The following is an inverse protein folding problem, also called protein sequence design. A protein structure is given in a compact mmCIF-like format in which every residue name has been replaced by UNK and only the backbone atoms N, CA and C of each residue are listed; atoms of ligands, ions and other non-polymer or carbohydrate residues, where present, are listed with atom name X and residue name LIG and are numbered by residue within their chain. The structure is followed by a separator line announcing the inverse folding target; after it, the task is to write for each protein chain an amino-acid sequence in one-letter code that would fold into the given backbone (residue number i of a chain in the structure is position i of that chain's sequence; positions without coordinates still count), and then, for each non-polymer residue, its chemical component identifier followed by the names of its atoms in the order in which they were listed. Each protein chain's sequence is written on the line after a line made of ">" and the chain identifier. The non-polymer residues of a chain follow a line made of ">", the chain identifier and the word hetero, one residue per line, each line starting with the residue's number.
data_IF_986321893323
#
_entry.id   IF_986321893323
#
_cell.length_a   1.000
_cell.length_b   1.000
_cell.length_c   1.000
_cell.angle_alpha   90.00
_cell.angle_beta   90.00
_cell.angle_gamma   90.00
#
_symmetry.space_group_name_H-M   'P 1'
#
loop_
_entity.id
_entity.type
_entity.pdbx_description
1 polymer ?
#
# COMPACT_ATOMS: atom_id res chain seq x y z
N UNK A 1 15.89 -12.94 -33.46
CA UNK A 1 15.77 -11.59 -33.35
C UNK A 1 15.17 -10.59 -32.48
N UNK A 2 14.53 -10.95 -31.22
CA UNK A 2 13.61 -10.37 -30.66
C UNK A 2 13.80 -9.43 -30.77
N UNK A 3 13.10 -8.18 -31.44
CA UNK A 3 12.68 -6.66 -31.71
C UNK A 3 12.45 -6.30 -30.47
N UNK A 4 13.31 -5.79 -29.72
CA UNK A 4 13.27 -5.40 -28.29
C UNK A 4 11.91 -3.97 -28.49
N UNK A 5 10.89 -4.01 -27.74
CA UNK A 5 10.12 -2.74 -28.15
C UNK A 5 10.66 -1.32 -27.46
N UNK A 6 10.88 -0.56 -27.80
CA UNK A 6 11.65 0.85 -27.50
C UNK A 6 10.33 1.28 -26.53
N UNK A 7 10.44 1.31 -25.57
CA UNK A 7 9.26 2.02 -24.40
C UNK A 7 8.81 3.41 -24.64
N UNK A 8 10.00 3.83 -25.34
CA UNK A 8 9.50 5.39 -25.27
C UNK A 8 9.25 5.72 -26.11
N UNK A 9 9.54 5.21 -27.76
CA UNK A 9 8.91 5.13 -29.06
C UNK A 9 7.49 5.44 -28.83
N UNK A 10 7.16 4.18 -28.22
CA UNK A 10 5.44 3.32 -27.96
C UNK A 10 4.52 4.62 -27.40
N UNK A 11 5.45 5.08 -25.93
CA UNK A 11 4.60 6.44 -25.28
C UNK A 11 3.89 7.95 -26.07
N UNK A 12 5.63 8.02 -26.92
CA UNK A 12 5.40 9.40 -27.56
C UNK A 12 4.55 8.58 -28.82
N UNK A 13 4.39 7.64 -29.46
CA UNK A 13 3.12 7.49 -30.23
C UNK A 13 2.38 7.57 -30.04
N UNK A 14 1.58 6.93 -29.01
CA UNK A 14 0.35 6.90 -28.06
C UNK A 14 0.13 8.36 -27.62
N UNK A 15 1.14 8.97 -27.26
CA UNK A 15 0.70 10.87 -27.38
C UNK A 15 0.42 11.43 -27.88
N UNK A 16 0.88 11.34 -29.37
CA UNK A 16 0.05 11.99 -30.67
C UNK A 16 -1.28 11.41 -30.95
N UNK A 17 -1.97 10.23 -30.74
CA UNK A 17 -3.09 9.24 -30.89
C UNK A 17 -4.61 10.10 -29.82
N UNK A 18 -3.70 10.18 -28.66
CA UNK A 18 -4.57 9.85 -27.36
C UNK A 18 -3.97 10.84 -26.77
N UNK A 19 -4.88 12.42 -26.19
CA UNK A 19 -4.88 13.26 -25.29
C UNK A 19 -4.32 12.96 -23.63
N UNK A 20 -4.14 12.11 -23.26
CA UNK A 20 -3.70 11.39 -21.81
C UNK A 20 -3.44 9.60 -22.08
N UNK A 21 -2.30 9.32 -21.78
CA UNK A 21 -2.27 7.62 -20.92
C UNK A 21 -1.75 7.73 -19.88
N UNK A 22 -2.78 6.86 -19.04
CA UNK A 22 -2.51 6.27 -17.95
C UNK A 22 -1.45 4.56 -18.00
N UNK A 23 -0.09 5.13 -17.37
CA UNK A 23 0.80 4.37 -17.45
C UNK A 23 0.40 2.60 -16.99
N UNK A 24 -0.23 2.50 -16.04
CA UNK A 24 -1.02 1.61 -15.79
C UNK A 24 -1.58 0.77 -16.91
N UNK A 25 -2.34 1.27 -17.71
CA UNK A 25 -3.04 1.02 -18.87
C UNK A 25 -2.60 0.64 -20.03
N UNK A 26 -1.40 1.67 -19.72
CA UNK A 26 -0.69 1.44 -21.01
C UNK A 26 0.50 0.24 -21.49
N UNK A 27 0.79 0.11 -19.91
CA UNK A 27 1.83 -0.91 -19.58
C UNK A 27 0.81 -2.48 -19.79
N UNK A 28 -0.21 -2.52 -19.17
CA UNK A 28 -1.38 -4.12 -19.20
C UNK A 28 -1.49 -3.83 -20.85
N UNK A 29 -2.03 -3.30 -21.70
CA UNK A 29 -2.44 -2.75 -23.03
C UNK A 29 -1.16 -3.40 -23.76
N UNK A 30 -0.02 -2.91 -23.83
CA UNK A 30 1.31 -3.24 -24.26
C UNK A 30 2.10 -4.69 -23.53
N UNK A 31 1.29 -5.59 -22.85
CA UNK A 31 2.29 -6.69 -21.87
C UNK A 31 3.74 -6.24 -21.45
N UNK A 32 4.10 -4.65 -20.99
CA UNK A 32 4.88 -4.01 -20.79
C UNK A 32 5.53 -3.99 -19.44
N UNK A 33 6.22 -4.39 -18.45
CA UNK A 33 6.92 -3.83 -17.34
C UNK A 33 6.67 -2.21 -16.53
N UNK A 34 5.71 -2.27 -15.97
CA UNK A 34 5.04 -0.98 -15.43
C UNK A 34 6.22 0.02 -14.75
N UNK A 35 7.12 -0.88 -14.37
CA UNK A 35 8.30 -0.17 -13.61
C UNK A 35 8.75 0.92 -14.75
N UNK A 36 9.24 0.19 -15.96
CA UNK A 36 9.79 0.49 -17.19
C UNK A 36 8.86 1.90 -17.84
N UNK A 37 8.09 1.37 -18.22
CA UNK A 37 6.76 2.27 -18.42
C UNK A 37 7.43 3.89 -17.61
N UNK A 38 7.13 3.94 -16.43
CA UNK A 38 7.26 4.50 -15.32
C UNK A 38 8.85 5.11 -15.58
N UNK A 39 9.66 4.73 -15.64
CA UNK A 39 11.21 5.09 -15.62
C UNK A 39 11.23 6.03 -17.08
N UNK A 40 10.52 5.41 -18.42
CA UNK A 40 10.57 6.22 -19.14
C UNK A 40 9.36 8.03 -19.30
N UNK A 41 8.51 7.84 -18.48
CA UNK A 41 7.75 8.58 -18.33
C UNK A 41 8.34 10.06 -16.96
N UNK A 42 8.92 9.20 -16.18
CA UNK A 42 9.40 9.97 -15.66
C UNK A 42 10.83 10.88 -16.18
N UNK A 43 11.48 9.93 -17.37
CA UNK A 43 12.38 10.68 -18.08
C UNK A 43 12.20 12.07 -19.02
N UNK A 44 10.63 11.38 -19.56
CA UNK A 44 10.37 12.86 -20.67
C UNK A 44 9.24 14.00 -19.82
N UNK A 45 9.07 13.53 -18.53
CA UNK A 45 9.13 14.93 -17.57
C UNK A 45 10.07 15.34 -17.12
N UNK A 46 11.52 15.22 -17.15
CA UNK A 46 12.47 15.82 -16.96
C UNK A 46 12.92 17.17 -17.89
N UNK A 47 11.81 16.77 -19.01
CA UNK A 47 12.26 17.83 -19.85
C UNK A 47 11.01 18.82 -20.11
N UNK A 48 11.43 20.08 -19.70
CA UNK A 48 10.51 21.01 -19.75
C UNK A 48 9.91 21.59 -20.87
N UNK A 49 8.54 21.33 -20.11
CA UNK A 49 7.32 21.52 -21.03
C UNK A 49 7.17 20.51 -21.94
N UNK A 50 7.76 19.32 -22.11
CA UNK A 50 7.60 18.17 -22.99
C UNK A 50 6.47 17.66 -22.61
N UNK A 51 5.85 17.12 -21.38
CA UNK A 51 4.85 16.25 -21.51
C UNK A 51 4.23 17.21 -19.72
N UNK A 52 2.93 17.02 -19.49
CA UNK A 52 2.40 16.81 -18.05
C UNK A 52 2.34 15.79 -17.53
N UNK A 53 2.72 15.85 -16.33
CA UNK A 53 2.42 14.48 -15.42
C UNK A 53 2.00 14.07 -14.24
N UNK A 54 0.79 13.61 -14.26
CA UNK A 54 -0.45 13.61 -12.80
C UNK A 54 -0.02 12.30 -11.96
N UNK A 55 -0.02 12.26 -11.13
CA UNK A 55 -0.50 10.62 -10.46
C UNK A 55 -1.81 10.45 -9.80
N UNK A 56 -1.97 8.98 -9.87
CA UNK A 56 -3.04 8.71 -9.41
C UNK A 56 -2.53 7.29 -8.49
N UNK A 57 -3.05 7.26 -7.32
CA UNK A 57 -2.21 6.68 -6.06
C UNK A 57 -4.03 5.59 -5.71
N UNK A 58 -3.59 4.25 -5.84
CA UNK A 58 -4.89 3.72 -5.62
C UNK A 58 -4.24 2.71 -4.37
N UNK A 59 -5.14 3.04 -3.16
CA UNK A 59 -4.73 2.24 -2.26
C UNK A 59 -5.46 0.44 -2.08
N UNK A 60 -4.53 -0.23 -1.61
CA UNK A 60 -5.40 -1.54 -1.66
C UNK A 60 -5.02 -1.93 0.07
N UNK A 61 -6.08 -2.79 0.71
CA UNK A 61 -6.09 -2.87 2.02
C UNK A 61 -5.98 -4.84 2.33
N UNK A 62 -4.79 -5.66 2.72
CA UNK A 62 -4.96 -7.02 2.60
C UNK A 62 -4.65 -7.20 4.35
N UNK A 63 -5.19 -8.63 4.75
CA UNK A 63 -5.19 -8.89 5.96
C UNK A 63 -3.65 -9.76 5.81
N UNK A 64 -3.28 -9.72 6.88
CA UNK A 64 -2.48 -10.61 7.07
C UNK A 64 -2.43 -12.07 7.46
N UNK A 65 -1.57 -12.90 7.82
CA UNK A 65 -1.60 -14.21 8.13
C UNK A 65 -2.98 -14.25 9.27
N UNK A 66 -2.21 -13.45 10.13
CA UNK A 66 -3.09 -13.14 11.36
C UNK A 66 -4.10 -12.46 11.74
N UNK A 67 -4.58 -11.10 10.73
CA UNK A 67 -5.89 -10.86 9.89
C UNK A 67 -7.02 -11.79 9.53
N UNK A 68 -6.35 -12.86 8.80
CA UNK A 68 -6.66 -14.00 8.32
C UNK A 68 -7.23 -14.72 9.76
N UNK A 69 -6.60 -15.37 10.36
CA UNK A 69 -6.95 -16.06 11.65
C UNK A 69 -7.55 -15.61 11.93
N UNK A 70 -7.70 -13.86 12.75
CA UNK A 70 -9.46 -13.60 13.61
C UNK A 70 -10.35 -13.59 12.81
N UNK A 71 -10.45 -13.83 11.36
CA UNK A 71 -11.67 -13.87 10.78
C UNK A 71 -12.25 -15.36 10.65
N UNK A 72 -11.08 -16.23 11.09
CA UNK A 72 -11.65 -17.59 11.30
C UNK A 72 -11.93 -18.43 12.41
N UNK A 73 -11.35 -17.58 13.48
CA UNK A 73 -11.18 -18.37 14.80
C UNK A 73 -11.90 -17.06 15.68
N UNK A 74 -12.24 -15.77 15.21
CA UNK A 74 -12.90 -14.45 16.55
C UNK A 74 -11.41 -14.01 16.47
N UNK A 75 -11.44 -12.71 16.85
CA UNK A 75 -10.04 -11.81 17.90
C UNK A 75 -9.91 -12.52 19.04
N UNK A 76 -8.79 -11.79 19.44
CA UNK A 76 -8.00 -12.72 20.32
C UNK A 76 -8.83 -12.05 21.90
N UNK A 77 -9.44 -10.86 21.63
CA UNK A 77 -10.04 -10.28 22.85
C UNK A 77 -11.56 -11.31 23.08
N UNK A 78 -11.81 -11.68 22.18
CA UNK A 78 -13.38 -12.65 21.90
C UNK A 78 -13.14 -13.85 22.29
N UNK A 79 -11.74 -14.25 22.01
CA UNK A 79 -11.40 -15.74 22.38
C UNK A 79 -11.25 -15.67 24.06
N UNK A 80 -10.23 -14.63 24.34
CA UNK A 80 -10.33 -14.50 26.14
C UNK A 80 -11.61 -14.29 26.58
N UNK A 81 -12.49 -13.28 26.05
CA UNK A 81 -14.09 -13.34 26.62
C UNK A 81 -14.57 -14.85 26.85
N UNK A 82 -15.03 -15.15 25.81
CA UNK A 82 -15.47 -16.62 25.56
C UNK A 82 -14.91 -17.90 26.54
N UNK A 83 -13.26 -17.45 27.05
CA UNK A 83 -12.73 -18.53 27.60
C UNK A 83 -13.06 -18.29 29.01
N UNK A 84 -13.49 -17.66 29.75
CA UNK A 84 -13.94 -17.02 30.59
C UNK A 84 -15.06 -17.38 31.57
N UNK A 85 -14.86 -18.19 32.77
CA UNK A 85 -16.37 -19.20 33.32
C UNK A 85 -16.81 -18.27 34.09
N UNK A 86 -18.13 -19.06 34.53
CA UNK A 86 -18.90 -17.91 35.34
C UNK A 86 -18.25 -17.18 36.55
N UNK A 87 -17.83 -18.68 36.94
CA UNK A 87 -17.00 -18.13 38.49
C UNK A 87 -15.83 -17.15 38.37
N UNK A 88 -15.21 -16.85 36.90
CA UNK A 88 -14.35 -15.78 36.66
C UNK A 88 -12.92 -16.42 36.65
N UNK A 89 -12.09 -15.61 36.00
CA UNK A 89 -10.85 -16.36 36.01
C UNK A 89 -9.74 -15.52 36.38
N UNK A 90 -8.32 -15.72 36.82
CA UNK A 90 -7.28 -14.77 37.05
C UNK A 90 -6.88 -14.37 36.49
N UNK A 91 -6.41 -13.33 36.60
CA UNK A 91 -5.36 -12.53 35.28
C UNK A 91 -4.77 -12.92 34.56
N UNK A 92 -3.29 -13.81 35.54
CA UNK A 92 -2.09 -14.61 34.84
C UNK A 92 -2.47 -15.45 34.34
N UNK A 93 -3.61 -16.76 34.57
CA UNK A 93 -4.06 -17.72 33.77
C UNK A 93 -4.78 -17.02 32.45
N UNK A 94 -5.51 -16.46 32.58
CA UNK A 94 -6.10 -15.11 31.20
C UNK A 94 -5.22 -15.17 30.24
N UNK A 95 -4.16 -14.86 30.62
CA UNK A 95 -3.32 -14.09 29.81
C UNK A 95 -1.98 -14.80 29.60
N UNK A 96 -1.62 -15.89 29.91
CA UNK A 96 -0.82 -17.43 29.60
C UNK A 96 -1.87 -18.10 28.55
N UNK A 97 -2.65 -18.54 29.03
CA UNK A 97 -3.85 -18.99 28.02
C UNK A 97 -3.73 -19.00 26.32
N UNK A 98 -3.46 -17.47 26.19
CA UNK A 98 -3.22 -17.18 24.76
C UNK A 98 -2.24 -16.51 24.25
N UNK A 99 -1.61 -17.32 23.00
CA UNK A 99 -0.98 -15.76 22.27
C UNK A 99 -1.50 -14.54 22.27
N UNK A 100 -0.36 -13.53 22.37
CA UNK A 100 -1.30 -12.06 22.58
C UNK A 100 -2.16 -11.96 23.88
N UNK A 101 -2.29 -12.85 24.87
CA UNK A 101 -3.26 -12.45 26.14
C UNK A 101 -3.49 -11.03 27.00
N UNK A 102 -1.68 -10.38 26.48
CA UNK A 102 -2.11 -9.25 27.11
C UNK A 102 -2.93 -7.86 26.51
N UNK A 103 -2.85 -8.16 24.91
CA UNK A 103 -3.15 -7.81 24.26
C UNK A 103 -4.70 -7.65 24.16
N UNK A 104 -5.18 -9.06 24.19
CA UNK A 104 -6.23 -10.07 24.27
C UNK A 104 -7.51 -8.98 25.12
N UNK A 105 -6.39 -8.71 26.71
CA UNK A 105 -7.52 -8.64 27.87
C UNK A 105 -7.11 -6.76 27.79
N UNK A 106 -6.38 -6.58 27.65
CA UNK A 106 -6.87 -4.82 26.96
C UNK A 106 -7.35 -4.43 26.22
N UNK A 107 -8.03 -5.02 25.14
CA UNK A 107 -8.90 -4.72 24.26
C UNK A 107 -10.22 -5.11 24.87
N UNK A 108 -10.44 -6.28 25.57
CA UNK A 108 -11.47 -7.06 26.42
C UNK A 108 -12.40 -6.12 27.22
N UNK A 109 -11.56 -5.05 27.99
CA UNK A 109 -11.05 -3.89 28.79
C UNK A 109 -12.26 -3.07 28.62
N UNK A 110 -11.19 -2.49 27.28
CA UNK A 110 -11.69 -1.03 26.27
C UNK A 110 -12.85 -1.54 25.59
N UNK A 111 -12.86 -2.69 25.57
CA UNK A 111 -14.89 -2.82 24.52
C UNK A 111 -15.50 -3.03 25.75
N UNK A 112 -15.33 -3.17 27.22
CA UNK A 112 -16.28 -3.53 28.80
C UNK A 112 -16.66 -4.72 28.34
N UNK A 113 -16.01 -6.15 27.91
CA UNK A 113 -16.94 -6.92 27.69
C UNK A 113 -16.13 -7.60 28.54
N UNK A 114 -15.59 -7.23 29.66
CA UNK A 114 -14.62 -8.05 30.92
C UNK A 114 -14.91 -7.24 31.46
N UNK A 115 -15.00 -7.38 33.05
CA UNK A 115 -14.66 -6.60 34.15
C UNK A 115 -13.63 -6.98 35.57
N UNK A 116 -12.88 -6.30 36.02
CA UNK A 116 -11.73 -6.65 36.77
C UNK A 116 -12.15 -6.85 38.30
N UNK A 117 -12.10 -7.89 38.84
CA UNK A 117 -12.25 -7.56 40.34
C UNK A 117 -11.38 -7.39 41.19
N UNK A 118 -10.48 -6.56 41.56
CA UNK A 118 -9.44 -6.62 42.85
C UNK A 118 -10.27 -7.00 43.96
N UNK A 119 -9.44 -8.71 44.42
CA UNK A 119 -9.37 -9.15 45.68
C UNK A 119 -8.18 -9.33 46.43
N UNK A 120 -7.79 -10.02 46.89
CA UNK A 120 -6.26 -10.75 47.44
C UNK A 120 -5.62 -11.00 45.96
N UNK A 121 -6.47 -11.51 44.97
CA UNK A 121 -5.56 -11.91 43.86
C UNK A 121 -6.82 -11.52 42.73
N UNK A 122 -6.32 -10.57 41.94
CA UNK A 122 -7.40 -9.96 40.98
C UNK A 122 -7.57 -10.61 39.70
N UNK A 123 -9.24 -11.13 39.80
CA UNK A 123 -10.12 -11.91 38.33
C UNK A 123 -10.63 -11.29 37.68
N UNK A 124 -10.98 -11.99 36.68
CA UNK A 124 -11.93 -11.21 35.47
C UNK A 124 -13.04 -11.97 35.13
N UNK A 125 -14.17 -11.14 35.36
CA UNK A 125 -15.83 -11.82 34.80
C UNK A 125 -15.81 -11.18 33.82
N UNK A 126 -17.32 -11.72 32.81
CA UNK A 126 -17.88 -11.52 31.92
C UNK A 126 -18.64 -10.51 32.53
N UNK A 127 -18.76 -9.07 31.51
CA UNK A 127 -19.44 -8.12 31.88
C UNK A 127 -20.89 -8.09 31.53
N UNK A 128 -21.16 -8.42 29.46
CA UNK A 128 -22.15 -8.95 29.32
C UNK A 128 -22.39 -10.50 28.79
N UNK A 129 -23.33 -10.48 28.79
CA UNK A 129 -23.57 -12.75 28.42
C UNK A 129 -23.15 -12.74 27.00
N UNK A 130 -23.42 -11.51 25.99
CA UNK A 130 -23.69 -11.89 24.22
C UNK A 130 -22.46 -10.79 24.18
N UNK A 131 -21.39 -11.03 23.42
CA UNK A 131 -20.72 -9.65 23.02
C UNK A 131 -20.41 -9.80 21.09
N UNK A 132 -20.48 -9.14 20.48
CA UNK A 132 -20.12 -8.97 18.94
C UNK A 132 -18.93 -8.77 19.00
N UNK A 133 -18.08 -9.78 17.94
CA UNK A 133 -16.70 -9.34 17.83
C UNK A 133 -16.35 -8.54 16.78
N UNK A 134 -16.43 -7.43 17.29
CA UNK A 134 -15.91 -5.98 16.46
C UNK A 134 -15.12 -6.34 15.60
N UNK A 135 -13.88 -6.37 15.71
CA UNK A 135 -12.62 -6.88 15.34
C UNK A 135 -12.38 -7.80 14.49
N UNK A 136 -13.25 -8.86 14.49
CA UNK A 136 -13.15 -9.63 13.54
C UNK A 136 -14.36 -8.99 12.56
N UNK A 137 -15.36 -8.45 12.74
CA UNK A 137 -16.12 -8.17 11.31
C UNK A 137 -15.52 -6.85 10.89
N UNK A 138 -14.94 -6.14 11.35
CA UNK A 138 -14.21 -5.13 10.68
C UNK A 138 -13.02 -5.59 9.73
N UNK A 139 -12.41 -6.80 10.48
CA UNK A 139 -11.51 -7.84 8.91
C UNK A 139 -12.18 -8.31 8.09
N UNK A 140 -13.66 -8.77 8.34
CA UNK A 140 -14.48 -9.33 7.09
C UNK A 140 -14.81 -8.22 6.28
N UNK A 141 -15.49 -7.00 6.36
CA UNK A 141 -15.18 -6.00 5.79
C UNK A 141 -14.01 -5.23 5.02
N UNK A 142 -13.21 -5.71 5.38
CA UNK A 142 -11.51 -5.27 5.00
C UNK A 142 -11.72 -6.35 4.02
N UNK A 143 -11.78 -7.68 4.15
CA UNK A 143 -11.26 -8.81 2.75
C UNK A 143 -12.70 -8.82 1.76
N UNK A 144 -13.67 -8.47 2.32
CA UNK A 144 -14.51 -7.95 1.68
C UNK A 144 -14.38 -6.60 0.09
N UNK A 145 -13.43 -6.01 0.40
CA UNK A 145 -13.58 -4.74 -0.54
C UNK A 145 -14.01 -3.57 0.40
N UNK A 146 -14.97 -3.05 1.64
CA UNK A 146 -15.25 -2.55 2.35
C UNK A 146 -14.55 -1.40 3.06
N UNK A 147 -13.07 -1.42 3.05
CA UNK A 147 -12.73 -0.78 3.94
C UNK A 147 -13.44 0.91 4.38
N UNK A 148 -13.93 1.00 3.52
CA UNK A 148 -14.49 2.47 3.99
C UNK A 148 -15.82 2.53 4.75
N UNK A 149 -15.99 1.48 4.96
CA UNK A 149 -17.07 0.92 5.93
C UNK A 149 -17.26 1.52 7.33
N UNK A 150 -15.29 1.37 7.65
CA UNK A 150 -14.59 1.50 9.49
C UNK A 150 -14.29 2.64 9.30
N UNK A 151 -14.22 3.08 10.53
CA UNK A 151 -13.93 4.54 11.22
C UNK A 151 -12.64 4.34 10.94
N UNK A 152 -11.82 5.57 10.54
CA UNK A 152 -10.80 5.46 10.69
C UNK A 152 -9.66 5.48 11.52
N UNK A 153 -10.07 5.92 12.83
CA UNK A 153 -9.42 4.92 14.07
C UNK A 153 -9.20 3.65 14.42
N UNK A 154 -10.26 3.11 13.79
CA UNK A 154 -10.60 1.28 13.83
C UNK A 154 -9.47 1.07 13.18
N UNK A 155 -9.55 1.54 11.70
CA UNK A 155 -8.44 1.09 10.29
C UNK A 155 -6.79 1.37 11.05
N UNK A 156 -6.83 2.45 11.43
CA UNK A 156 -5.46 2.66 12.25
C UNK A 156 -4.87 1.88 13.52
N UNK A 157 -6.01 1.64 14.07
CA UNK A 157 -5.52 0.58 14.98
C UNK A 157 -5.36 -0.75 14.65
N UNK A 158 -6.36 -1.53 13.62
CA UNK A 158 -5.83 -2.42 12.84
C UNK A 158 -4.49 -2.68 12.25
N UNK A 159 -4.00 -1.58 11.89
CA UNK A 159 -2.40 -1.39 11.14
C UNK A 159 -1.73 -1.44 12.19
N UNK A 160 -1.69 -0.61 13.38
CA UNK A 160 -0.72 -0.94 14.66
C UNK A 160 -0.78 -2.09 15.29
N UNK A 161 -1.78 -2.61 14.91
CA UNK A 161 -2.14 -4.30 15.41
C UNK A 161 -1.46 -5.47 14.88
N UNK A 162 -0.92 -5.06 12.75
CA UNK A 162 -0.17 -5.65 12.49
C UNK A 162 -1.59 -6.64 11.86
N UNK A 163 -2.61 -6.21 12.01
CA UNK A 163 -3.42 -7.05 11.07
C UNK A 163 -4.16 -7.33 9.54
N UNK A 164 -3.82 -6.38 9.20
CA UNK A 164 -4.28 -5.62 7.95
C UNK A 164 -2.11 -4.85 7.65
N UNK A 165 -1.94 -5.15 6.06
CA UNK A 165 -1.10 -4.44 5.39
C UNK A 165 -1.70 -3.43 4.60
N UNK A 166 -0.89 -2.40 3.89
CA UNK A 166 -1.32 -1.40 3.19
C UNK A 166 -0.39 -1.61 2.00
N UNK A 167 -0.80 -1.65 0.78
CA UNK A 167 -0.13 -1.67 -0.27
C UNK A 167 -0.76 -0.44 -1.33
N UNK A 168 0.24 0.43 -1.78
CA UNK A 168 -0.49 1.53 -2.35
C UNK A 168 -0.08 1.42 -4.01
N UNK A 169 -0.47 1.80 -4.98
CA UNK A 169 0.10 1.70 -6.19
C UNK A 169 -0.35 2.58 -7.08
N UNK A 170 0.97 3.76 -7.41
CA UNK A 170 0.76 4.79 -8.56
C UNK A 170 0.76 4.32 -9.47
N UNK A 171 -0.30 5.14 -10.49
CA UNK A 171 -0.41 5.14 -11.85
C UNK A 171 0.32 6.80 -12.10
N UNK A 172 0.47 6.93 -13.62
CA UNK A 172 0.70 8.71 -13.62
C UNK A 172 0.17 8.43 -15.15
N UNK A 173 -0.62 9.45 -14.92
CA UNK A 173 -1.37 10.09 -16.57
C UNK A 173 -0.73 11.10 -16.88
N UNK A 174 -0.69 10.80 -18.31
CA UNK A 174 0.14 11.24 -18.88
C UNK A 174 -0.45 12.28 -20.18
N UNK A 175 0.20 13.97 -20.25
CA UNK A 175 -0.70 14.42 -21.18
C UNK A 175 0.73 15.26 -22.17
N UNK A 176 0.56 15.39 -23.51
CA UNK A 176 1.78 16.45 -24.16
C UNK A 176 1.48 17.55 -23.57
N UNK A 177 2.64 18.02 -23.27
CA UNK A 177 2.85 19.82 -22.76
C UNK A 177 3.17 20.50 -24.16
N UNK A 178 3.32 21.36 -23.60
CA UNK A 178 3.04 23.02 -24.81
C UNK A 178 4.76 22.59 -25.79
N UNK A 179 5.63 22.30 -25.22
CA UNK A 179 6.94 21.72 -26.02
C UNK A 179 6.54 20.26 -26.48
N UNK A 180 5.65 20.07 -26.71
CA UNK A 180 5.26 18.40 -27.36
C UNK A 180 6.09 18.79 -28.70
N UNK A 181 7.06 17.88 -29.21
CA UNK A 181 7.39 17.74 -30.77
C UNK A 181 7.55 16.71 -31.15
N UNK A 182 7.80 16.27 -32.50
CA UNK A 182 7.58 15.04 -33.23
C UNK A 182 8.67 14.25 -33.38
N UNK A 183 9.85 15.08 -32.53
CA UNK A 183 11.31 14.45 -32.62
C UNK A 183 11.96 13.70 -31.43
N UNK A 184 12.53 12.54 -31.20
CA UNK A 184 13.56 12.09 -29.95
C UNK A 184 14.61 13.18 -29.77
N UNK A 185 14.70 13.91 -29.01
CA UNK A 185 15.91 14.32 -28.74
C UNK A 185 16.94 13.64 -28.72
N UNK A 186 17.65 13.56 -30.31
CA UNK A 186 19.00 13.03 -30.13
C UNK A 186 19.75 13.75 -28.81
N UNK A 187 19.90 12.64 -28.13
CA UNK A 187 21.17 13.21 -26.93
C UNK A 187 22.23 13.54 -28.11
N UNK A 188 22.30 15.01 -28.29
CA UNK A 188 23.52 15.53 -28.97
C UNK A 188 25.02 14.74 -27.93
N UNK A 189 25.44 13.62 -28.17
CA UNK A 189 26.96 13.45 -27.72
C UNK A 189 27.59 13.13 -29.15
N UNK A 190 27.07 14.29 -29.83
CA UNK A 190 28.53 14.43 -31.14
C UNK A 190 29.10 15.90 -30.30
N UNK A 191 30.15 15.41 -29.12
CA UNK A 191 31.20 16.18 -29.34
C UNK A 191 32.19 16.35 -30.95
N UNK A 192 31.67 17.13 -31.42
CA UNK A 192 32.24 18.07 -32.52
C UNK A 192 33.73 17.99 -32.48
N UNK A 193 34.19 16.79 -33.27
CA UNK A 193 35.79 16.85 -33.31
C UNK A 193 36.69 18.04 -33.84
N UNK A 194 35.63 18.53 -34.61
CA UNK A 194 36.46 20.29 -35.01
C UNK A 194 36.91 21.45 -33.63
N UNK A 195 36.45 21.00 -32.45
CA UNK A 195 37.16 21.77 -30.98
C UNK A 195 38.46 21.31 -30.76
N UNK A 196 39.08 20.17 -31.69
CA UNK A 196 40.45 19.77 -31.06
C UNK A 196 41.61 20.35 -31.94
N UNK A 197 41.51 21.33 -33.23
CA UNK A 197 42.41 21.45 -34.05
C UNK A 197 42.80 22.86 -34.20
N UNK A 198 42.80 23.78 -32.96
CA UNK A 198 43.63 24.80 -33.28
C UNK A 198 44.48 25.36 -32.38
N UNK A 199 45.21 24.25 -31.52
CA UNK A 199 46.32 24.46 -30.82
C UNK A 199 47.48 23.39 -31.42
N UNK A 200 48.12 23.71 -32.26
CA UNK A 200 49.24 23.15 -33.09
C UNK A 200 49.61 23.88 -34.12
N UNK A 201 50.57 25.27 -34.49
CA UNK A 201 51.54 25.66 -35.41
C UNK A 201 51.70 27.00 -34.82
N UNK A 202 52.57 27.42 -33.62
CA UNK A 202 53.16 28.47 -33.70
C UNK A 202 54.49 27.95 -32.45
N UNK A 203 55.66 27.43 -32.80
CA UNK A 203 56.82 27.48 -32.04
C UNK A 203 58.31 26.45 -33.33
N UNK A 204 58.35 27.42 -34.00
CA UNK A 204 59.76 27.51 -34.74
C UNK A 204 60.51 28.00 -34.07
#
# INVERSE_FOLDING_TARGET
>A
MEHQINILDEIMNELKISPTINSKKFSDTKELDHSMVVGQIMSLSSVPDLVSVSKETTTHWTLTTEGEDIVKNGSYEYRLYSSIPETGIFIKEAKEKFFKGDIALNKALAYKWVRLVKEKESKLYKNNEKVNDITRDELIEIRNGFPEKIDSKRINELKKRQLITISTFTAYNVAPGSSFHMGIPKQETDLTVEMISTYKILFI
#
